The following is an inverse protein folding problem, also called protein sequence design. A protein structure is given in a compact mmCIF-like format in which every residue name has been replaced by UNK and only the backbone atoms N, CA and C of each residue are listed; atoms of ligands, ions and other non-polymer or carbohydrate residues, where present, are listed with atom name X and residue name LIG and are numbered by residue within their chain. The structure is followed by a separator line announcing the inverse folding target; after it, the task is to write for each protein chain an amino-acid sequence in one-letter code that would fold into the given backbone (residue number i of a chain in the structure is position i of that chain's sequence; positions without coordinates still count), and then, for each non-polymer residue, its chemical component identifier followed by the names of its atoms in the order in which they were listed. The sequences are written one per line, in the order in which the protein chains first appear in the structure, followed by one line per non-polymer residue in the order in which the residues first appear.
data_IF_735720190655
#
_entry.id   IF_735720190655
#
_cell.length_a   1.000
_cell.length_b   1.000
_cell.length_c   1.000
_cell.angle_alpha   90.00
_cell.angle_beta   90.00
_cell.angle_gamma   90.00
#
_symmetry.space_group_name_H-M   'P 1'
#
loop_
_entity.id
_entity.type
_entity.pdbx_description
1 polymer ?
#
# COMPACT_ATOMS: atom_id res chain seq x y z
N UNK A 1 3.26 -11.71 21.86
CA UNK A 1 3.09 -11.10 22.97
C UNK A 1 2.44 -9.60 21.94
N UNK A 2 1.47 -9.23 21.98
CA UNK A 2 0.70 -8.17 20.78
C UNK A 2 0.41 -7.14 21.23
N UNK A 3 1.27 -6.08 21.11
CA UNK A 3 0.69 -4.85 21.39
C UNK A 3 0.74 -4.09 19.98
N UNK A 4 -0.64 -3.40 19.67
CA UNK A 4 -0.92 -3.10 17.65
C UNK A 4 -0.37 -1.44 17.75
N UNK A 5 0.59 -1.24 17.14
CA UNK A 5 1.39 0.15 16.78
C UNK A 5 -0.51 0.75 16.36
N UNK A 6 -0.77 1.73 16.91
CA UNK A 6 -1.87 2.60 16.19
C UNK A 6 -1.00 3.36 15.63
N UNK A 7 -0.95 3.70 14.11
CA UNK A 7 -0.89 4.84 13.20
C UNK A 7 -1.76 6.04 13.94
N UNK A 8 -1.28 6.59 15.09
CA UNK A 8 -1.96 7.85 15.24
C UNK A 8 -2.19 8.86 14.61
N UNK A 9 -2.98 8.98 14.25
CA UNK A 9 -3.47 10.69 12.94
C UNK A 9 -2.20 10.95 12.05
N UNK A 10 -1.95 10.15 10.95
CA UNK A 10 -1.00 10.98 10.09
C UNK A 10 -1.36 12.13 9.65
N UNK A 11 -0.91 13.41 9.91
CA UNK A 11 -1.04 14.80 9.24
C UNK A 11 -0.60 14.20 7.45
N UNK A 12 -1.97 13.75 6.81
CA UNK A 12 -1.65 13.33 5.51
C UNK A 12 -1.78 14.67 4.59
N UNK A 13 -2.33 15.71 5.05
CA UNK A 13 -1.97 16.92 3.87
C UNK A 13 -0.83 17.55 3.44
N UNK A 14 0.18 17.03 4.21
CA UNK A 14 2.04 17.14 3.39
C UNK A 14 2.07 16.25 2.54
N UNK A 15 1.71 15.21 2.87
CA UNK A 15 1.94 14.23 1.66
C UNK A 15 1.45 14.58 0.31
N UNK A 16 0.27 14.39 0.70
CA UNK A 16 -0.99 14.91 -0.10
C UNK A 16 -0.77 15.87 -1.67
N UNK A 17 0.03 17.20 -0.86
CA UNK A 17 0.83 18.15 -1.45
C UNK A 17 2.05 17.36 -2.20
N UNK A 18 2.71 17.08 -1.74
CA UNK A 18 4.20 16.21 -2.17
C UNK A 18 3.87 15.71 -3.30
N UNK A 19 3.19 14.69 -3.08
CA UNK A 19 2.31 13.43 -4.40
C UNK A 19 1.73 14.60 -5.13
N UNK A 20 0.73 15.68 -5.28
CA UNK A 20 0.27 16.44 -6.34
C UNK A 20 1.48 17.25 -7.18
N UNK A 21 2.33 17.44 -6.43
CA UNK A 21 3.83 18.10 -7.04
C UNK A 21 4.76 16.90 -7.88
N UNK A 22 4.66 15.73 -7.76
CA UNK A 22 5.11 14.68 -8.24
C UNK A 22 3.76 14.56 -9.31
N UNK A 23 2.83 14.62 -9.46
CA UNK A 23 2.08 14.02 -10.73
C UNK A 23 1.71 15.44 -11.58
N UNK A 24 2.05 16.62 -11.25
CA UNK A 24 1.38 18.16 -11.56
C UNK A 24 2.66 18.20 -12.61
N UNK A 25 4.06 18.25 -11.61
CA UNK A 25 5.53 19.03 -11.99
C UNK A 25 6.21 17.80 -12.92
N UNK A 26 6.40 16.20 -12.73
CA UNK A 26 7.25 15.27 -13.37
C UNK A 26 6.02 14.18 -14.36
N UNK A 27 4.87 14.85 -14.41
CA UNK A 27 4.22 13.53 -15.00
C UNK A 27 3.04 14.38 -16.08
N UNK A 28 2.81 15.35 -16.28
CA UNK A 28 2.02 15.76 -17.24
C UNK A 28 1.79 15.31 -18.12
N UNK A 29 2.66 14.43 -19.42
CA UNK A 29 2.73 13.95 -20.88
C UNK A 29 2.16 12.75 -19.93
N UNK A 30 2.69 11.50 -19.03
CA UNK A 30 2.03 10.40 -19.14
C UNK A 30 0.74 10.19 -18.22
N UNK A 31 0.62 11.09 -17.00
CA UNK A 31 -1.11 10.65 -16.59
C UNK A 31 -2.22 10.87 -17.87
N UNK A 32 -1.94 11.56 -18.58
CA UNK A 32 -3.42 12.26 -19.59
C UNK A 32 -3.00 10.43 -20.57
N UNK A 33 -2.21 9.97 -20.36
CA UNK A 33 -1.65 9.28 -21.80
C UNK A 33 -2.61 7.69 -21.62
N UNK A 34 -2.53 7.38 -20.09
CA UNK A 34 -3.90 6.81 -19.76
C UNK A 34 -5.41 7.30 -19.67
N UNK A 35 -6.03 6.35 -20.90
CA UNK A 35 -7.65 6.73 -21.06
C UNK A 35 -8.22 6.85 -19.82
N UNK A 36 -9.11 8.04 -19.40
CA UNK A 36 -9.39 8.51 -17.87
C UNK A 36 -10.79 7.00 -17.58
N UNK A 37 -11.33 6.27 -18.23
CA UNK A 37 -11.82 5.04 -17.70
C UNK A 37 -10.47 4.10 -16.99
N UNK A 38 -9.73 4.11 -17.74
CA UNK A 38 -8.72 2.76 -17.04
C UNK A 38 -7.82 3.48 -16.45
N UNK A 39 -7.39 4.91 -16.10
CA UNK A 39 -7.35 5.76 -14.77
C UNK A 39 -8.09 5.75 -13.91
N UNK A 40 -9.73 5.28 -13.86
CA UNK A 40 -10.36 5.40 -12.97
C UNK A 40 -10.48 3.67 -12.50
N UNK A 41 -10.35 2.95 -12.88
CA UNK A 41 -10.52 1.16 -13.36
C UNK A 41 -9.18 1.39 -12.52
N UNK A 42 -8.68 1.82 -12.94
CA UNK A 42 -6.62 1.42 -12.07
C UNK A 42 -6.63 2.12 -10.61
N UNK A 43 -7.26 2.78 -10.53
CA UNK A 43 -7.75 3.96 -8.86
C UNK A 43 -8.36 2.81 -8.32
N UNK A 44 -9.61 2.25 -8.91
CA UNK A 44 -10.55 1.46 -7.83
C UNK A 44 -9.34 0.06 -7.77
N UNK A 45 -8.79 -0.63 -8.57
CA UNK A 45 -8.37 -1.89 -8.41
C UNK A 45 -6.81 -1.09 -7.63
N UNK A 46 -6.00 -0.07 -7.47
CA UNK A 46 -5.29 0.36 -6.43
C UNK A 46 -6.24 -0.02 -4.98
N UNK A 47 -6.78 0.41 -4.80
CA UNK A 47 -7.83 0.55 -3.50
C UNK A 47 -8.54 -0.63 -3.09
N UNK A 48 -8.86 -1.24 -3.96
CA UNK A 48 -9.02 -2.84 -3.88
C UNK A 48 -8.46 -3.63 -3.46
N UNK A 49 -7.20 -3.85 -4.05
CA UNK A 49 -5.88 -4.57 -3.73
C UNK A 49 -5.74 -4.00 -2.22
N UNK A 50 -5.66 -3.08 -1.58
CA UNK A 50 -5.45 -2.51 -0.51
C UNK A 50 -6.28 -3.18 0.62
N UNK A 51 -7.52 -2.84 0.49
CA UNK A 51 -8.51 -3.37 1.35
C UNK A 51 -8.94 -4.79 1.42
N UNK A 52 -8.58 -5.30 0.33
CA UNK A 52 -8.57 -6.96 0.37
C UNK A 52 -7.45 -7.66 1.00
N UNK A 53 -6.56 -7.01 1.05
CA UNK A 53 -4.79 -7.52 1.60
C UNK A 53 -5.40 -7.37 3.35
N UNK A 54 -5.86 -5.79 3.38
CA UNK A 54 -6.13 -5.73 4.76
C UNK A 54 -7.38 -6.59 4.99
N UNK A 55 -8.10 -6.79 4.93
CA UNK A 55 -9.30 -8.04 5.46
C UNK A 55 -8.69 -9.20 5.34
N UNK A 56 -7.76 -10.07 5.01
CA UNK A 56 -7.01 -11.19 3.98
C UNK A 56 -6.18 -11.38 5.24
N UNK A 57 -4.99 -10.33 5.58
CA UNK A 57 -4.45 -10.59 6.60
C UNK A 57 -4.87 -10.06 8.43
N UNK A 58 -6.06 -9.88 8.26
CA UNK A 58 -6.81 -9.67 9.59
C UNK A 58 -7.01 -8.19 10.30
N UNK A 59 -6.37 -7.35 9.47
CA UNK A 59 -6.24 -5.82 9.89
C UNK A 59 -8.26 -5.53 8.67
N UNK A 60 -8.65 -4.86 10.48
CA UNK A 60 -10.31 -4.40 10.24
C UNK A 60 -10.24 -3.29 8.79
N UNK A 61 -11.19 -3.46 7.74
CA UNK A 61 -11.22 -2.49 7.10
C UNK A 61 -12.50 -1.79 7.81
N UNK A 62 -12.25 -0.05 8.15
CA UNK A 62 -13.74 0.68 8.30
C UNK A 62 -14.22 1.09 6.96
N UNK A 63 -14.07 2.03 6.73
CA UNK A 63 -14.19 2.38 5.00
C UNK A 63 -13.25 3.01 4.29
N UNK A 64 -13.38 2.77 2.87
CA UNK A 64 -12.78 3.02 1.69
C UNK A 64 -13.22 4.01 0.55
N UNK A 65 -12.97 4.87 0.42
CA UNK A 65 -13.10 5.78 -0.82
C UNK A 65 -11.86 5.67 -2.04
N UNK A 66 -12.35 6.09 -3.33
CA UNK A 66 -11.32 6.15 -4.32
C UNK A 66 -11.62 7.89 -5.24
N UNK A 67 -11.20 8.18 -5.37
CA UNK A 67 -11.34 9.65 -6.34
C UNK A 67 -10.49 9.07 -7.96
N UNK A 68 -11.49 8.84 -8.62
CA UNK A 68 -11.21 8.39 -9.91
C UNK A 68 -10.91 9.44 -10.94
N UNK A 69 -10.99 10.75 -10.40
CA UNK A 69 -10.61 11.73 -11.20
C UNK A 69 -9.13 11.89 -11.42
N UNK A 70 -8.84 12.11 -12.41
CA UNK A 70 -7.58 12.08 -13.38
C UNK A 70 -6.94 13.28 -13.02
N UNK A 71 -7.37 14.86 -12.51
CA UNK A 71 -7.21 15.82 -12.49
C UNK A 71 -6.89 15.85 -11.29
N UNK A 72 -7.43 15.22 -10.66
CA UNK A 72 -7.07 14.99 -8.87
C UNK A 72 -5.90 14.39 -8.52
N UNK A 73 -6.23 13.44 -9.35
CA UNK A 73 -5.18 12.56 -8.96
C UNK A 73 -4.76 12.12 -7.62
N UNK A 74 -5.82 11.86 -6.55
CA UNK A 74 -5.27 11.40 -5.20
C UNK A 74 -5.67 9.90 -5.55
N UNK A 75 -4.46 9.30 -5.09
CA UNK A 75 -5.48 7.34 -5.00
C UNK A 75 -6.37 7.85 -3.81
N UNK A 76 -7.34 6.92 -3.36
CA UNK A 76 -8.32 6.31 -2.38
C UNK A 76 -7.16 7.00 -1.63
N UNK A 77 -8.24 6.89 -0.12
CA UNK A 77 -7.91 6.46 1.58
C UNK A 77 -8.69 4.98 1.84
N UNK A 78 -8.57 4.62 3.10
CA UNK A 78 -8.66 3.47 3.36
C UNK A 78 -8.19 3.49 4.65
N UNK A 79 -9.51 3.50 5.67
CA UNK A 79 -8.73 3.61 7.36
C UNK A 79 -9.02 1.94 7.67
N UNK A 80 -7.98 1.81 7.85
CA UNK A 80 -7.48 0.08 8.82
C UNK A 80 -7.81 0.85 10.16
N UNK A 81 -8.47 -0.41 11.05
CA UNK A 81 -8.15 -0.68 12.62
C UNK A 81 -6.84 -0.98 12.94
N UNK A 82 -6.16 -0.62 14.19
CA UNK A 82 -5.58 -1.33 15.04
C UNK A 82 -4.95 -2.39 14.24
N UNK A 83 -3.82 -2.68 14.06
CA UNK A 83 -3.35 -3.76 13.24
C UNK A 83 -1.80 -3.90 13.53
N UNK A 84 -0.91 -4.75 13.19
CA UNK A 84 0.64 -4.78 12.95
C UNK A 84 1.46 -4.22 11.88
N UNK A 85 2.21 -3.44 12.17
CA UNK A 85 3.04 -2.12 11.74
C UNK A 85 3.23 -2.89 10.59
N UNK A 86 4.23 -4.11 10.53
CA UNK A 86 4.45 -5.04 9.25
C UNK A 86 3.75 -5.52 8.42
N UNK A 87 2.85 -5.84 8.67
CA UNK A 87 1.38 -6.01 7.96
C UNK A 87 0.71 -5.00 7.63
N UNK A 88 0.53 -3.89 7.90
CA UNK A 88 0.26 -2.34 7.59
C UNK A 88 1.13 -1.96 6.09
N UNK A 89 2.37 -2.00 6.28
CA UNK A 89 3.41 -2.01 5.17
C UNK A 89 3.06 -2.85 4.27
N UNK A 90 3.10 -4.24 4.37
CA UNK A 90 2.40 -5.05 3.35
C UNK A 90 1.20 -4.70 2.42
N UNK A 91 0.61 -4.35 3.38
CA UNK A 91 -0.76 -3.73 2.27
C UNK A 91 -0.60 -2.26 1.69
N UNK A 92 0.31 -1.45 2.56
CA UNK A 92 0.74 0.12 1.76
C UNK A 92 1.18 -0.49 0.67
N UNK A 93 1.78 -1.44 0.44
CA UNK A 93 2.73 -2.12 -0.66
C UNK A 93 2.41 -2.79 -1.72
N UNK A 94 0.88 -3.07 -1.29
CA UNK A 94 0.20 -3.85 -2.84
C UNK A 94 -0.63 -3.37 -3.75
N UNK A 95 -1.01 -1.77 -3.47
CA UNK A 95 -2.61 -0.85 -3.82
C UNK A 95 -1.65 -1.13 -5.19
N UNK A 96 -0.35 0.28 -5.38
CA UNK A 96 0.49 0.03 -6.37
C UNK A 96 0.60 -1.10 -7.44
N UNK A 97 0.81 -1.90 -7.50
CA UNK A 97 1.22 -2.75 -8.05
C UNK A 97 -0.23 -3.82 -8.38
N UNK A 98 -1.64 -3.57 -7.37
CA UNK A 98 -2.67 -4.07 -7.97
C UNK A 98 -3.18 -2.71 -8.84
N UNK A 99 -3.01 -1.81 -8.97
CA UNK A 99 -3.40 -0.72 -10.05
C UNK A 99 -2.38 -1.15 -10.93
N UNK A 100 -1.09 -1.12 -10.97
CA UNK A 100 -0.28 -1.49 -12.11
C UNK A 100 -0.85 -2.14 -12.75
N UNK A 101 -1.77 -4.07 -12.29
CA UNK A 101 -1.86 -5.05 -13.17
C UNK A 101 -2.94 -4.55 -13.75
N UNK A 102 -3.88 -3.82 -13.53
CA UNK A 102 -4.89 -3.61 -13.99
C UNK A 102 -4.37 -2.71 -16.03
N UNK A 103 -3.78 -1.95 -15.76
CA UNK A 103 -3.05 -1.43 -16.93
C UNK A 103 -2.05 -1.99 -17.69
N UNK A 104 -1.56 -3.34 -17.03
CA UNK A 104 -0.41 -4.44 -18.10
C UNK A 104 -1.71 -5.04 -18.22
N UNK A 105 -2.87 -5.15 -17.93
CA UNK A 105 -3.84 -5.68 -18.60
C UNK A 105 -4.52 -5.31 -20.20
N UNK A 106 -4.99 -3.90 -19.63
CA UNK A 106 -5.52 -3.14 -20.64
C UNK A 106 -4.13 -2.73 -21.84
N UNK A 107 -3.24 -3.20 -21.56
CA UNK A 107 -2.09 -3.45 -23.05
C UNK A 107 -1.27 -1.82 -22.68
N UNK A 108 -1.35 -1.49 -21.72
CA UNK A 108 -0.15 -0.30 -21.92
C UNK A 108 1.12 -0.48 -21.38
N UNK A 109 2.11 1.07 -21.78
CA UNK A 109 3.57 0.24 -22.04
C UNK A 109 4.00 -0.30 -21.00
N UNK A 110 4.86 -0.71 -20.69
CA UNK A 110 5.76 -1.22 -19.23
C UNK A 110 6.05 0.39 -18.54
N UNK A 111 6.53 1.07 -19.39
CA UNK A 111 7.13 2.25 -18.73
C UNK A 111 6.19 3.34 -18.01
N UNK A 112 4.76 3.37 -18.80
CA UNK A 112 3.66 4.03 -17.97
C UNK A 112 3.33 3.38 -16.48
N UNK A 113 3.40 1.84 -16.82
CA UNK A 113 3.01 1.03 -15.81
C UNK A 113 3.79 1.24 -14.37
N UNK A 114 5.04 1.12 -14.84
CA UNK A 114 6.23 1.75 -13.98
C UNK A 114 5.64 3.16 -13.21
N UNK A 115 5.48 4.37 -13.82
CA UNK A 115 5.27 5.67 -13.52
C UNK A 115 3.73 5.40 -12.63
N UNK A 116 2.57 5.25 -13.14
CA UNK A 116 1.77 4.47 -11.96
C UNK A 116 2.30 4.13 -11.13
N UNK A 117 2.70 3.06 -10.99
CA UNK A 117 3.09 2.74 -9.32
C UNK A 117 4.11 3.52 -8.27
N UNK A 118 5.00 4.39 -9.07
CA UNK A 118 5.65 5.34 -8.77
C UNK A 118 4.61 6.55 -7.85
N UNK A 119 3.86 6.69 -8.59
CA UNK A 119 2.73 8.14 -9.17
C UNK A 119 2.00 7.73 -7.48
N UNK A 120 1.19 6.83 -7.84
CA UNK A 120 -0.15 6.42 -6.75
C UNK A 120 0.92 5.83 -5.75
N UNK A 121 1.72 5.03 -5.28
CA UNK A 121 2.24 4.38 -4.64
C UNK A 121 3.20 5.44 -4.36
N UNK A 122 3.49 6.55 -4.08
CA UNK A 122 4.24 7.63 -3.61
C UNK A 122 3.70 7.93 -2.09
N UNK A 123 2.19 8.13 -1.85
CA UNK A 123 1.93 8.30 -0.67
C UNK A 123 1.97 7.13 0.54
N UNK A 124 1.69 5.60 -0.10
CA UNK A 124 2.04 4.26 0.16
C UNK A 124 3.47 4.50 0.83
N UNK A 125 4.26 4.92 0.15
CA UNK A 125 5.72 4.83 0.65
C UNK A 125 5.85 5.63 1.91
N UNK A 126 5.68 6.88 1.50
CA UNK A 126 5.68 7.98 2.65
C UNK A 126 5.02 7.62 3.60
N UNK A 127 3.57 6.68 3.61
CA UNK A 127 3.00 5.95 4.89
C UNK A 127 3.45 5.19 5.87
N UNK A 128 4.59 3.81 4.60
CA UNK A 128 5.27 2.96 5.28
C UNK A 128 6.54 3.26 6.41
N UNK A 129 7.36 4.66 5.80
CA UNK A 129 8.41 5.39 5.97
C UNK A 129 8.05 6.14 7.56
N UNK A 130 6.95 6.52 7.73
CA UNK A 130 6.31 7.38 8.65
C UNK A 130 6.11 5.78 9.97
N UNK A 131 5.37 4.88 9.52
CA UNK A 131 5.09 3.70 10.17
C UNK A 131 6.23 3.28 10.43
N UNK A 132 7.33 2.71 9.99
CA UNK A 132 8.56 2.00 9.97
C UNK A 132 8.99 3.44 11.60
N UNK A 133 9.51 4.52 11.32
CA UNK A 133 10.55 5.57 12.22
C UNK A 133 9.18 4.74 13.53
N UNK A 134 8.01 5.70 13.62
CA UNK A 134 6.71 4.96 14.85
C UNK A 134 7.31 4.02 15.48
N UNK A 135 7.56 2.96 14.87
CA UNK A 135 7.61 1.24 15.27
C UNK A 135 9.35 1.68 15.63
N UNK A 136 10.21 2.44 15.82
CA UNK A 136 11.58 2.09 15.20
C UNK A 136 11.82 2.86 17.06
N UNK A 137 10.92 4.26 17.17
CA UNK A 137 10.84 4.98 18.45
C UNK A 137 10.56 4.20 19.50
N UNK A 138 9.85 3.05 19.63
CA UNK A 138 9.02 2.13 20.04
C UNK A 138 9.73 1.01 20.65
N UNK A 139 10.81 0.59 20.15
CA UNK A 139 11.60 -0.57 20.02
C UNK A 139 11.49 -1.83 19.09
N UNK A 140 10.65 -1.37 17.70
CA UNK A 140 10.83 -2.54 16.83
C UNK A 140 11.71 -2.05 15.16
N UNK A 141 11.38 -3.55 14.85
CA UNK A 141 12.00 -2.75 13.06
C UNK A 141 11.34 -3.18 12.65
N UNK A 142 10.61 -2.77 11.70
CA UNK A 142 10.15 -3.09 10.10
C UNK A 142 10.58 -3.13 9.35
N UNK A 143 10.91 -4.90 8.63
CA UNK A 143 11.51 -5.01 6.93
C UNK A 143 10.60 -4.81 5.85
N UNK A 144 11.03 -3.32 5.56
CA UNK A 144 9.93 -2.74 4.37
C UNK A 144 10.45 -3.40 3.17
N UNK A 145 11.67 -4.47 2.54
CA UNK A 145 11.76 -5.11 1.46
C UNK A 145 11.34 -6.64 1.82
N UNK A 146 11.21 -6.96 2.81
CA UNK A 146 10.69 -8.13 3.03
C UNK A 146 8.90 -7.52 3.02
N UNK A 147 8.48 -6.95 3.50
CA UNK A 147 6.56 -6.23 3.34
C UNK A 147 6.05 -5.92 1.99
N UNK A 148 7.41 -5.37 0.50
CA UNK A 148 7.29 -5.78 -0.49
C UNK A 148 7.70 -6.54 -1.23
N UNK A 149 7.92 -7.70 -0.50
CA UNK A 149 8.08 -9.65 -1.09
C UNK A 149 6.65 -10.11 -0.73
N UNK A 150 6.25 -9.73 0.35
CA UNK A 150 5.39 -10.66 1.09
C UNK A 150 3.84 -10.00 -0.15
N UNK A 151 4.14 -8.37 0.16
CA UNK A 151 3.01 -7.67 -0.80
C UNK A 151 2.53 -8.17 -2.05
N UNK A 152 4.18 -8.28 -3.32
CA UNK A 152 4.23 -9.15 -4.09
C UNK A 152 3.20 -10.89 -4.40
N UNK A 153 3.64 -11.31 -3.20
CA UNK A 153 3.47 -13.15 -2.78
C UNK A 153 1.54 -13.01 -2.63
N UNK A 154 1.55 -12.37 -1.66
CA UNK A 154 -0.01 -12.27 -1.97
C UNK A 154 -0.97 -11.80 -2.92
N UNK A 155 -0.58 -10.76 -4.09
CA UNK A 155 -0.67 -9.57 -4.90
C UNK A 155 -1.13 -11.20 -5.86
N UNK A 156 0.11 -12.30 -6.46
CA UNK A 156 0.47 -13.01 -7.14
C UNK A 156 0.16 -14.71 -6.03
N UNK A 157 -0.92 -14.60 -5.54
CA UNK A 157 -1.59 -15.75 -4.64
C UNK A 157 -2.61 -16.01 -5.46
N UNK A 158 -3.38 -17.35 -5.36
CA UNK A 158 -4.71 -17.72 -6.12
C UNK A 158 -5.86 -17.25 -5.59
N UNK A 159 -6.43 -15.99 -6.65
CA UNK A 159 -7.52 -15.88 -6.38
C UNK A 159 -7.19 -14.04 -5.86
N UNK A 160 -6.64 -14.01 -5.26
CA UNK A 160 -6.27 -12.42 -5.26
C UNK A 160 -6.74 -11.47 -5.72
N UNK A 161 -6.10 -11.69 -6.87
CA UNK A 161 -7.01 -10.48 -8.35
C UNK A 161 -8.11 -10.28 -8.06
N UNK A 162 -8.82 -11.63 -8.57
CA UNK A 162 -10.07 -11.78 -8.52
C UNK A 162 -11.24 -10.98 -7.31
N UNK A 163 -10.52 -11.37 -5.94
CA UNK A 163 -10.92 -10.47 -4.70
C UNK A 163 -10.69 -8.83 -4.80
N UNK A 164 -9.60 -8.45 -5.35
CA UNK A 164 -9.49 -7.57 -5.42
C UNK A 164 -10.73 -6.58 -6.71
N UNK A 165 -10.58 -7.14 -7.61
CA UNK A 165 -11.34 -7.05 -8.68
C UNK A 165 -12.62 -7.22 -8.51
N UNK A 166 -13.28 -7.83 -7.51
CA UNK A 166 -14.28 -7.68 -7.17
C UNK A 166 -14.89 -6.44 -6.36
N UNK A 167 -13.96 -6.18 -4.94
CA UNK A 167 -13.85 -4.79 -4.36
C UNK A 167 -13.93 -3.73 -5.51
N UNK A 168 -12.72 -3.59 -6.17
CA UNK A 168 -12.84 -2.49 -7.45
C UNK A 168 -14.27 -2.30 -8.33
N UNK A 169 -15.07 -3.52 -8.62
CA UNK A 169 -16.54 -3.39 -9.11
C UNK A 169 -17.14 -3.05 -8.19
N UNK A 170 -17.50 -3.23 -7.02
CA UNK A 170 -18.18 -2.48 -5.83
C UNK A 170 -17.87 -1.15 -5.90
N UNK A 171 -16.66 -0.70 -5.60
CA UNK A 171 -16.59 0.73 -5.62
C UNK A 171 -17.50 1.32 -6.51
N UNK A 172 -17.16 1.07 -7.45
CA UNK A 172 -17.74 1.55 -9.23
C UNK A 172 -19.61 1.52 -9.03
N UNK A 173 -19.96 0.34 -8.62
CA UNK A 173 -21.46 0.36 -8.08
C UNK A 173 -22.33 1.33 -7.33
N UNK A 174 -20.92 1.49 -6.24
CA UNK A 174 -21.39 2.20 -5.23
C UNK A 174 -20.86 3.85 -5.16
N UNK A 175 -20.82 4.12 -5.84
CA UNK A 175 -20.25 5.80 -6.00
C UNK A 175 -18.81 6.01 -5.61
N UNK A 176 -17.82 5.31 -5.65
CA UNK A 176 -16.40 4.66 -5.54
C UNK A 176 -15.94 5.33 -3.80
N UNK A 177 -17.00 4.54 -3.16
CA UNK A 177 -16.84 4.41 -1.78
C UNK A 177 -17.68 3.02 -1.15
N UNK A 178 -17.05 2.69 0.07
CA UNK A 178 -17.77 1.68 0.25
C UNK A 178 -17.40 1.19 1.72
N UNK A 179 -18.15 0.55 3.10
CA UNK A 179 -17.78 0.20 3.87
C UNK A 179 -17.58 -0.98 4.39
N UNK A 180 -16.15 -1.34 5.74
CA UNK A 180 -16.00 -2.71 5.47
C UNK A 180 -16.56 -3.80 5.74
N UNK A 181 -17.81 -3.33 5.70
CA UNK A 181 -18.79 -4.70 5.25
C UNK A 181 -18.95 -5.03 3.68
N UNK A 182 -19.10 -3.84 2.40
CA UNK A 182 -19.20 -4.04 1.83
C UNK A 182 -18.03 -4.42 1.40
N UNK A 183 -16.93 -4.53 1.58
CA UNK A 183 -15.42 -5.04 1.46
C UNK A 183 -15.44 -6.57 1.59
N UNK A 184 -15.82 -7.00 2.69
CA UNK A 184 -15.84 -8.23 2.79
C UNK A 184 -17.25 -8.95 2.20
N UNK A 185 -18.45 -8.35 1.94
CA UNK A 185 -19.18 -8.91 0.72
C UNK A 185 -18.93 -9.13 -0.48
N UNK A 186 -17.91 -8.02 -0.94
CA UNK A 186 -17.29 -8.03 -2.65
C UNK A 186 -16.40 -8.76 -2.69
N UNK A 187 -15.47 -8.72 -1.67
CA UNK A 187 -14.78 -10.33 -1.40
C UNK A 187 -15.26 -12.19 -1.27
N UNK A 188 -16.09 -12.14 -1.08
CA UNK A 188 -16.60 -12.73 -0.81
C UNK A 188 -16.38 -14.15 0.44
N UNK A 189 -16.37 -15.38 0.08
CA UNK A 189 -15.47 -16.32 0.75
C UNK A 189 -14.35 -16.26 0.91
N UNK A 190 -13.28 -15.69 -0.37
CA UNK A 190 -12.09 -16.15 -0.82
C UNK A 190 -11.24 -15.68 0.82
N UNK A 191 -9.99 -16.71 0.63
CA UNK A 191 -9.15 -16.14 1.63
C UNK A 191 -7.76 -16.45 1.48
N UNK A 192 -6.81 -15.39 1.85
CA UNK A 192 -5.56 -16.39 1.84
C UNK A 192 -4.91 -17.61 2.13
N UNK A 193 -3.93 -17.97 1.70
CA UNK A 193 -3.80 -19.66 1.71
C UNK A 193 -3.20 -19.20 3.17
N UNK A 194 -3.37 -20.08 4.30
CA UNK A 194 -3.00 -20.29 5.43
C UNK A 194 -0.91 -20.67 5.14
N UNK A 195 -0.61 -21.40 4.09
CA UNK A 195 0.90 -21.71 3.75
C UNK A 195 1.42 -20.07 3.30
N UNK A 196 1.04 -19.12 3.22
CA UNK A 196 1.65 -17.50 2.66
C UNK A 196 1.69 -17.25 4.16
N UNK A 197 2.91 -17.26 4.73
CA UNK A 197 3.76 -16.76 6.05
C UNK A 197 3.46 -15.42 5.66
N UNK A 198 3.06 -14.37 6.47
CA UNK A 198 3.52 -12.91 6.28
C UNK A 198 3.96 -12.46 7.97
N UNK A 199 5.08 -12.13 8.05
CA UNK A 199 5.58 -12.27 9.43
C UNK A 199 4.89 -10.58 10.44
N UNK A 200 4.37 -11.06 11.38
CA UNK A 200 3.84 -9.84 11.97
C UNK A 200 5.83 -9.40 12.31
N UNK A 201 5.54 -7.98 12.68
CA UNK A 201 6.99 -7.10 13.13
C UNK A 201 7.85 -7.66 14.25
N UNK A 202 9.41 -7.11 14.15
CA UNK A 202 10.29 -7.66 14.91
C UNK A 202 10.48 -7.13 16.07
N UNK A 203 10.31 -7.58 17.46
CA UNK A 203 11.61 -6.68 18.56
C UNK A 203 13.07 -6.68 17.89
N UNK A 204 13.65 -5.39 18.27
CA UNK A 204 14.39 -5.17 18.28
C UNK A 204 15.25 -6.35 19.09
N UNK A 205 16.16 -7.14 19.02
CA UNK A 205 17.29 -7.59 20.20
C UNK A 205 17.95 -6.34 20.80
N UNK A 206 18.33 -6.42 21.83
CA UNK A 206 18.96 -5.50 22.83
C UNK A 206 20.51 -5.65 21.91
N UNK A 207 20.41 -5.20 21.19
CA UNK A 207 21.48 -5.07 20.32
C UNK A 207 22.20 -3.13 20.64
N UNK A 208 23.03 -3.63 21.77
CA UNK A 208 24.19 -2.59 22.60
C UNK A 208 24.04 -1.45 21.47
N UNK A 209 23.79 -0.61 21.13
CA UNK A 209 24.08 1.09 19.80
C UNK A 209 25.85 0.85 20.92
N UNK A 210 26.36 0.23 20.43
CA UNK A 210 28.06 0.05 20.51
C UNK A 210 27.82 1.24 19.87
N UNK A 211 28.01 2.61 19.23
CA UNK A 211 27.80 3.63 18.46
C UNK A 211 29.76 3.10 18.14
N UNK A 212 29.81 2.71 16.98
CA UNK A 212 31.29 2.98 16.05
C UNK A 212 31.43 4.30 15.88
N UNK A 213 32.39 5.13 17.28
CA UNK A 213 32.77 6.32 16.60
C UNK A 213 33.12 6.39 15.30
N UNK A 214 32.81 7.44 14.29
CA UNK A 214 33.46 7.88 13.07
C UNK A 214 34.50 8.14 12.41
N UNK A 215 35.31 7.94 13.54
CA UNK A 215 36.63 8.45 13.81
C UNK A 215 37.92 7.14 13.90
N UNK A 216 37.51 6.06 14.09
CA UNK A 216 38.89 5.01 13.74
C UNK A 216 38.74 4.55 12.37
N UNK A 217 39.20 4.80 11.51
CA UNK A 217 40.20 4.14 10.45
C UNK A 217 41.39 4.55 10.05
N UNK A 218 42.03 3.28 11.01
CA UNK A 218 43.51 3.52 10.91
C UNK A 218 43.75 1.62 10.20
N UNK A 219 43.65 2.30 9.29
CA UNK A 219 44.75 1.19 7.90
C UNK A 219 45.72 0.94 8.65
N UNK A 220 45.88 -0.35 9.58
CA UNK A 220 47.21 -1.13 9.42
C UNK A 220 47.10 -2.59 8.38
N UNK A 221 48.35 -2.16 7.45
CA UNK A 221 48.67 -3.45 6.63
C UNK A 221 49.62 -4.21 7.52
#
# INVERSE_FOLDING_TARGET
MRLPVPVQNLDLADIKVRQQELIVTKSHPWVYAIHPQDWAEMARMHEGAHVAASEALGIPVVDVWVNPNQAVAEGGQYNNGPGDSQLQCVVYAIGAEGGAQHLREAGYPEDLVEFSVKALGYSDRVITERVAAEAADQGFQLDLRRAQSDALSVLYSDGFLGAARSVAQALADQGDRLTGADVRAAMGGWQLDRNLWVPASYELPELILTREDPDEMEIEL
#
